data_IF_417026390641
#
_entry.id   IF_417026390641
#
_cell.length_a   1.000
_cell.length_b   1.000
_cell.length_c   1.000
_cell.angle_alpha   90.00
_cell.angle_beta   90.00
_cell.angle_gamma   90.00
#
_symmetry.space_group_name_H-M   'P 1'
#
loop_
_entity.id
_entity.type
_entity.pdbx_description
1 polymer ?
#
# COMPACT_ATOMS: atom_id res chain seq x y z
N UNK A 1 3.35 28.34 5.33
CA UNK A 1 3.15 28.06 4.04
C UNK A 1 1.89 26.42 4.43
N UNK A 2 0.91 26.74 3.16
CA UNK A 2 -0.11 25.96 3.58
C UNK A 2 -0.11 25.36 1.83
N UNK A 3 -0.01 23.92 2.18
CA UNK A 3 0.06 22.79 1.17
C UNK A 3 -1.08 22.03 1.28
N UNK A 4 -1.75 21.44 0.57
CA UNK A 4 -3.46 21.07 0.63
C UNK A 4 -3.16 19.99 -0.56
N UNK A 5 -3.01 18.98 0.03
CA UNK A 5 -2.81 17.43 -1.41
C UNK A 5 -2.30 17.82 -2.63
N UNK A 6 -1.03 18.18 -2.24
CA UNK A 6 0.32 18.44 -3.29
C UNK A 6 0.46 16.82 -4.06
N UNK A 7 0.63 16.38 -4.89
CA UNK A 7 0.90 15.35 -5.51
C UNK A 7 -0.52 14.42 -6.03
N UNK A 8 -1.59 14.93 -6.09
CA UNK A 8 -3.03 14.02 -6.50
C UNK A 8 -3.33 13.69 -7.55
N UNK A 9 -2.80 14.60 -8.75
CA UNK A 9 -2.78 14.54 -10.10
C UNK A 9 -2.29 13.69 -10.99
N UNK A 10 -1.36 13.06 -10.60
CA UNK A 10 -0.12 11.77 -11.15
C UNK A 10 -0.69 10.88 -10.88
N UNK A 11 0.36 9.54 -10.85
CA UNK A 11 0.47 8.26 -10.42
C UNK A 11 1.09 8.12 -8.71
N UNK A 12 0.34 7.47 -8.59
CA UNK A 12 0.31 7.51 -6.44
C UNK A 12 2.12 7.61 -5.69
N UNK A 13 2.61 7.02 -6.55
CA UNK A 13 4.27 7.02 -5.90
C UNK A 13 5.02 8.12 -6.73
N UNK A 14 4.35 8.86 -8.23
CA UNK A 14 5.08 10.00 -8.14
C UNK A 14 4.54 11.32 -7.75
N UNK A 15 3.31 11.52 -6.98
CA UNK A 15 2.75 12.00 -6.54
C UNK A 15 3.63 12.06 -4.35
N UNK A 16 3.42 10.97 -4.38
CA UNK A 16 3.94 10.40 -2.99
C UNK A 16 5.59 11.22 -3.03
N UNK A 17 6.36 11.02 -4.16
CA UNK A 17 7.75 11.23 -4.00
C UNK A 17 8.15 12.80 -4.31
N UNK A 18 6.99 13.48 -5.13
CA UNK A 18 6.90 15.14 -5.03
C UNK A 18 6.62 15.62 -4.16
N UNK A 19 5.54 15.03 -3.34
CA UNK A 19 5.20 15.54 -2.12
C UNK A 19 6.09 15.43 -0.73
N UNK A 20 6.95 14.53 -0.75
CA UNK A 20 8.36 14.12 0.05
C UNK A 20 9.32 15.07 -0.39
N UNK A 21 9.80 15.39 -1.28
CA UNK A 21 10.85 16.26 -1.72
C UNK A 21 10.37 17.36 -1.52
N UNK A 22 9.47 17.69 -1.67
CA UNK A 22 9.03 19.18 -1.05
C UNK A 22 9.12 19.36 0.45
N UNK A 23 8.45 18.52 1.00
CA UNK A 23 8.58 18.28 3.06
C UNK A 23 9.70 18.76 3.03
N UNK A 24 10.66 17.66 2.74
CA UNK A 24 12.44 18.04 3.24
C UNK A 24 13.05 19.08 2.85
N UNK A 25 13.17 19.38 1.79
CA UNK A 25 13.16 20.62 0.73
C UNK A 25 12.71 21.94 1.92
N UNK A 26 11.37 22.07 2.39
CA UNK A 26 10.74 23.17 3.32
C UNK A 26 11.80 22.57 4.87
N UNK A 27 11.68 21.18 4.80
CA UNK A 27 12.04 21.37 6.22
C UNK A 27 13.78 21.74 6.58
N UNK A 28 14.60 21.27 5.62
CA UNK A 28 15.89 21.35 5.43
C UNK A 28 16.49 22.62 5.21
N UNK A 29 15.58 23.37 4.67
CA UNK A 29 16.04 24.84 3.75
C UNK A 29 16.49 25.38 4.82
N UNK A 30 18.33 25.86 4.94
CA UNK A 30 18.60 26.96 5.36
C UNK A 30 17.84 28.27 5.95
N UNK A 31 17.23 28.85 4.89
CA UNK A 31 16.36 30.00 5.21
C UNK A 31 14.89 30.11 4.61
N UNK A 32 14.48 28.62 4.71
CA UNK A 32 13.45 28.46 4.67
C UNK A 32 12.24 27.59 6.07
N UNK A 33 12.17 28.95 7.21
CA UNK A 33 12.50 28.51 8.23
C UNK A 33 10.80 28.57 8.56
N UNK A 34 9.50 28.52 7.50
CA UNK A 34 8.50 29.04 7.53
C UNK A 34 7.71 28.15 8.13
N UNK A 35 6.49 28.55 9.15
CA UNK A 35 5.91 27.60 9.72
C UNK A 35 4.68 26.92 8.67
N UNK A 36 4.89 25.45 8.69
CA UNK A 36 4.24 24.99 7.54
C UNK A 36 3.45 24.12 7.99
N UNK A 37 1.37 24.10 6.92
CA UNK A 37 0.95 23.20 7.41
C UNK A 37 0.83 22.74 6.24
N UNK A 38 0.72 21.00 6.29
CA UNK A 38 0.11 20.15 5.42
C UNK A 38 -0.56 19.16 5.41
N UNK A 39 -2.14 19.60 4.50
CA UNK A 39 -2.99 18.43 4.63
C UNK A 39 -2.67 17.34 3.37
N UNK A 40 -2.66 16.36 3.79
CA UNK A 40 -2.36 14.96 2.63
C UNK A 40 -3.10 13.96 3.05
N UNK A 41 -3.49 12.95 2.38
CA UNK A 41 -4.15 11.90 2.33
C UNK A 41 -2.59 10.53 2.39
N UNK A 42 -1.10 11.13 1.94
CA UNK A 42 -0.53 10.08 2.25
C UNK A 42 0.29 9.74 3.29
N UNK A 43 -0.14 8.53 4.08
CA UNK A 43 0.17 8.18 5.05
C UNK A 43 1.62 7.78 5.23
N UNK A 44 2.24 7.25 4.54
CA UNK A 44 3.91 6.93 4.05
C UNK A 44 4.36 8.91 5.04
N UNK A 45 3.93 10.12 4.68
CA UNK A 45 4.34 10.67 5.07
C UNK A 45 4.70 10.93 6.26
N UNK A 46 4.45 9.97 7.30
CA UNK A 46 3.45 10.33 8.94
C UNK A 46 5.10 9.64 8.95
N UNK A 47 5.69 8.72 8.70
CA UNK A 47 6.95 8.24 9.42
C UNK A 47 8.66 9.45 8.85
N UNK A 48 8.13 10.62 8.14
CA UNK A 48 9.07 11.54 8.24
C UNK A 48 9.24 11.80 9.52
N UNK A 49 8.56 12.07 10.64
CA UNK A 49 7.83 12.56 11.86
C UNK A 49 9.68 11.88 12.46
N UNK A 50 9.86 10.84 12.27
CA UNK A 50 11.00 10.06 12.89
C UNK A 50 12.53 10.55 12.77
N UNK A 51 12.52 11.46 11.46
CA UNK A 51 13.13 11.41 10.85
C UNK A 51 14.10 13.32 10.67
N UNK A 52 12.73 14.17 10.64
CA UNK A 52 12.67 15.51 10.65
C UNK A 52 12.36 15.96 11.95
N UNK A 53 13.33 16.25 13.18
CA UNK A 53 12.87 16.76 14.20
C UNK A 53 12.01 17.97 14.56
N UNK A 54 11.61 18.65 13.38
CA UNK A 54 11.03 19.58 13.13
C UNK A 54 9.40 19.20 13.09
N UNK A 55 9.10 18.35 12.19
CA UNK A 55 8.12 17.51 11.87
C UNK A 55 7.21 17.13 12.93
N UNK A 56 5.90 17.37 12.85
CA UNK A 56 4.99 16.84 13.95
C UNK A 56 3.60 16.09 13.40
N UNK A 57 3.31 15.10 13.19
CA UNK A 57 1.95 14.67 13.22
C UNK A 57 0.88 14.60 13.81
N UNK A 58 -0.24 15.63 13.17
CA UNK A 58 -1.30 15.90 13.30
C UNK A 58 -2.53 15.57 12.57
N UNK A 59 -3.41 14.73 13.60
CA UNK A 59 -5.17 14.38 12.77
C UNK A 59 -6.24 14.79 12.94
N UNK A 60 -7.57 14.93 12.34
CA UNK A 60 -8.37 15.28 12.84
C UNK A 60 -8.70 13.98 13.50
N UNK A 61 -9.64 14.51 14.43
CA UNK A 61 -10.63 13.54 15.81
C UNK A 61 -11.90 13.27 14.80
N UNK A 62 -12.24 11.66 15.56
CA UNK A 62 -13.87 11.08 14.70
C UNK A 62 -14.13 10.54 15.73
N UNK A 63 -15.01 10.50 16.31
CA UNK A 63 -16.02 9.60 16.83
C UNK A 63 -16.66 8.52 16.26
N UNK A 64 -16.43 7.32 17.00
CA UNK A 64 -17.21 6.08 16.44
C UNK A 64 -18.36 6.27 17.40
N UNK A 65 -19.91 6.24 17.13
CA UNK A 65 -21.01 5.97 17.61
C UNK A 65 -21.56 4.65 16.88
N UNK A 66 -21.30 3.53 17.57
CA UNK A 66 -22.17 2.31 17.04
C UNK A 66 -21.59 1.90 15.27
N UNK A 67 -22.85 2.43 14.65
CA UNK A 67 -22.79 2.62 13.02
C UNK A 67 -22.06 4.25 12.44
N UNK A 68 -22.34 4.96 13.12
CA UNK A 68 -22.08 6.23 12.72
C UNK A 68 -20.88 6.80 13.23
N UNK A 69 -20.29 7.60 12.63
CA UNK A 69 -19.29 8.02 13.03
C UNK A 69 -19.66 9.90 12.33
N UNK A 70 -19.02 10.34 13.94
CA UNK A 70 -18.97 11.96 13.67
C UNK A 70 -17.97 12.74 13.84
N UNK A 71 -17.41 13.46 12.76
CA UNK A 71 -16.40 14.09 12.72
C UNK A 71 -16.39 15.74 13.63
N UNK A 72 -15.51 15.36 14.56
CA UNK A 72 -15.08 15.99 15.26
C UNK A 72 -14.90 17.64 15.59
N UNK A 73 -14.03 17.70 14.17
CA UNK A 73 -13.57 18.91 13.30
C UNK A 73 -12.60 19.22 14.75
N UNK A 74 -11.79 18.42 15.53
CA UNK A 74 -10.46 18.61 16.45
C UNK A 74 -9.40 18.10 16.14
N UNK A 75 -8.35 19.29 15.86
CA UNK A 75 -7.24 18.50 15.56
C UNK A 75 -6.36 17.98 17.03
N UNK A 76 -5.84 16.88 16.51
CA UNK A 76 -5.29 16.19 18.04
C UNK A 76 -3.38 15.69 17.23
N UNK A 77 -2.14 15.49 18.27
CA UNK A 77 -1.59 15.22 18.23
C UNK A 77 -1.41 13.54 17.77
N UNK A 78 -0.81 13.24 16.36
CA UNK A 78 -0.16 11.85 16.28
C UNK A 78 -0.98 11.58 14.62
N UNK A 79 -0.80 10.12 14.33
CA UNK A 79 -1.21 9.93 13.22
C UNK A 79 -2.76 9.50 13.11
N UNK A 80 -3.60 9.47 11.81
CA UNK A 80 -4.93 8.41 11.67
C UNK A 80 -5.13 7.03 11.36
N UNK A 81 -4.91 6.37 12.28
CA UNK A 81 -5.60 4.36 12.33
C UNK A 81 -5.99 4.31 10.92
N UNK A 82 -7.18 4.92 9.90
CA UNK A 82 -7.98 4.41 9.15
C UNK A 82 -8.20 5.55 8.38
N UNK A 83 -8.69 4.98 7.21
CA UNK A 83 -9.29 5.71 5.94
C UNK A 83 -10.62 5.69 5.87
N UNK A 84 -11.80 6.72 5.96
CA UNK A 84 -12.91 6.74 6.33
C UNK A 84 -13.46 7.05 4.90
N UNK A 85 -12.74 6.87 3.66
CA UNK A 85 -13.48 7.28 2.15
C UNK A 85 -14.96 6.37 1.85
N UNK A 86 -15.10 5.60 2.38
CA UNK A 86 -16.13 4.39 1.90
C UNK A 86 -17.21 5.04 2.88
N UNK A 87 -17.10 5.65 3.85
CA UNK A 87 -18.22 5.81 4.84
C UNK A 87 -18.49 7.61 4.84
N UNK A 88 -17.56 8.21 4.23
CA UNK A 88 -17.43 9.78 3.13
C UNK A 88 -18.82 9.75 2.45
N UNK A 89 -18.51 8.64 1.33
CA UNK A 89 -19.32 8.09 0.17
C UNK A 89 -20.74 8.17 1.12
N UNK A 90 -21.06 7.67 1.86
CA UNK A 90 -22.31 7.01 2.70
C UNK A 90 -22.77 8.18 3.24
N UNK A 91 -21.98 9.02 3.62
CA UNK A 91 -22.67 10.53 4.11
C UNK A 91 -22.87 11.59 2.84
N UNK A 92 -22.25 11.41 2.09
CA UNK A 92 -22.65 12.21 0.67
C UNK A 92 -23.88 11.64 -0.38
N UNK A 93 -24.56 10.70 0.47
CA UNK A 93 -25.60 10.25 0.05
C UNK A 93 -25.53 9.47 -1.43
N UNK A 94 -24.50 8.74 -1.28
CA UNK A 94 -24.25 7.91 -2.49
C UNK A 94 -25.22 6.59 -2.62
N UNK A 95 -25.76 6.05 -3.63
CA UNK A 95 -26.72 4.77 -3.69
C UNK A 95 -26.21 3.92 -2.87
N UNK A 96 -26.92 3.09 -1.84
CA UNK A 96 -26.55 1.81 -1.15
C UNK A 96 -25.90 0.84 -1.84
N UNK A 97 -26.54 0.55 -3.15
CA UNK A 97 -25.90 -0.84 -3.96
C UNK A 97 -24.47 -0.33 -4.16
N UNK A 98 -23.44 1.54 -4.25
CA UNK A 98 -22.79 1.30 -4.37
C UNK A 98 -21.67 1.69 -3.29
N UNK A 99 -22.30 2.26 -2.45
CA UNK A 99 -21.58 1.45 -0.56
C UNK A 99 -21.42 0.17 -0.35
N UNK A 100 -22.13 -0.29 -0.56
CA UNK A 100 -21.85 -1.68 -0.47
C UNK A 100 -21.26 -2.08 -1.29
N UNK A 101 -20.37 -2.32 -2.29
CA UNK A 101 -19.89 -2.48 -3.39
C UNK A 101 -18.12 -2.18 -3.22
N UNK A 102 -18.81 -1.07 -2.75
CA UNK A 102 -17.37 0.10 -1.95
C UNK A 102 -16.90 -0.92 -1.10
N UNK A 103 -17.60 -1.01 0.10
CA UNK A 103 -17.52 -1.72 1.43
C UNK A 103 -16.90 -3.40 0.61
N UNK A 104 -17.52 -3.68 0.14
CA UNK A 104 -16.80 -5.27 -0.48
C UNK A 104 -15.36 -5.62 -1.37
N UNK A 105 -15.36 -4.52 -1.69
CA UNK A 105 -14.40 -4.01 -2.55
C UNK A 105 -12.68 -3.83 -1.54
N UNK A 106 -13.18 -3.26 -0.52
CA UNK A 106 -12.28 -2.70 0.28
C UNK A 106 -11.87 -3.61 1.04
N UNK A 107 -12.80 -4.91 1.65
CA UNK A 107 -12.35 -5.95 2.76
C UNK A 107 -11.69 -6.84 1.43
N UNK A 108 -12.08 -7.10 -0.12
CA UNK A 108 -11.04 -7.85 -0.71
C UNK A 108 -9.85 -7.28 -0.99
N UNK A 109 -9.56 -5.63 -1.19
CA UNK A 109 -8.13 -5.23 -1.21
C UNK A 109 -6.81 -5.39 0.09
N UNK A 110 -8.15 -5.60 1.19
CA UNK A 110 -7.48 -5.36 2.71
C UNK A 110 -7.29 -7.09 3.04
N UNK A 111 -7.65 -7.84 2.57
CA UNK A 111 -7.81 -9.40 2.40
C UNK A 111 -6.41 -10.66 1.52
N UNK A 112 -6.31 -9.38 0.58
CA UNK A 112 -5.46 -10.15 -0.51
C UNK A 112 -4.06 -10.01 -0.31
N UNK A 113 -3.22 -8.82 0.87
CA UNK A 113 -2.44 -8.26 1.47
C UNK A 113 -1.39 -8.05 0.09
N UNK A 114 -2.68 -7.31 -1.15
CA UNK A 114 -2.11 -5.90 -2.00
C UNK A 114 -1.90 -5.24 -0.86
N UNK A 115 -0.76 -4.87 -0.68
CA UNK A 115 -0.06 -3.72 -0.80
C UNK A 115 -0.65 -2.30 -1.27
N UNK A 116 -2.16 -2.01 -1.87
CA UNK A 116 -2.06 -1.10 -2.59
C UNK A 116 -1.96 0.04 -1.26
N UNK A 117 -2.37 0.04 0.19
CA UNK A 117 -1.44 1.05 0.80
C UNK A 117 -1.40 0.09 2.27
N UNK A 118 0.18 -0.28 3.12
CA UNK A 118 0.37 -0.40 4.36
C UNK A 118 -0.64 0.03 5.02
N UNK A 119 -1.44 -0.57 5.70
CA UNK A 119 -1.85 -0.42 7.59
C UNK A 119 -1.07 -1.57 8.08
N UNK A 120 -0.09 -0.94 8.68
CA UNK A 120 0.96 -1.45 9.99
C UNK A 120 0.22 -0.82 11.08
N UNK A 121 -0.48 -1.86 11.61
CA UNK A 121 -0.46 -2.18 12.75
C UNK A 121 -1.89 -2.75 13.54
N UNK A 122 -1.58 -4.26 13.22
CA UNK A 122 -2.70 -5.22 13.72
C UNK A 122 -1.75 -5.91 14.92
N UNK A 123 -1.38 -5.06 15.90
CA UNK A 123 -0.84 -5.99 17.31
C UNK A 123 -1.83 -5.81 18.48
N UNK A 124 -2.81 -7.23 17.75
CA UNK A 124 -3.26 -8.20 19.20
C UNK A 124 -2.66 -8.95 18.98
N UNK A 125 -1.89 -9.29 19.52
CA UNK A 125 -1.14 -10.83 20.67
C UNK A 125 -2.68 -11.31 20.77
N UNK A 126 -3.47 -12.25 20.61
CA UNK A 126 -3.54 -13.31 20.96
C UNK A 126 -4.00 -14.73 20.64
N UNK A 127 -2.63 -15.92 21.21
CA UNK A 127 -2.63 -17.11 21.17
C UNK A 127 -3.21 -18.26 20.36
N UNK A 128 -2.20 -19.35 19.77
CA UNK A 128 -2.54 -20.30 19.81
C UNK A 128 -3.98 -21.02 18.76
N UNK A 129 -3.44 -21.44 16.98
CA UNK A 129 -3.95 -22.70 17.03
C UNK A 129 -3.08 -22.82 15.65
N UNK A 130 -2.45 -24.69 15.58
CA UNK A 130 -1.98 -25.16 14.65
C UNK A 130 -3.37 -25.88 14.01
N UNK A 131 -2.82 -26.44 12.65
CA UNK A 131 -3.15 -27.83 11.94
C UNK A 131 -4.46 -26.92 10.86
N UNK A 132 -4.05 -26.84 9.64
CA UNK A 132 -3.99 -27.37 8.33
C UNK A 132 -6.10 -27.47 8.06
N UNK A 133 -6.34 -27.19 6.79
CA UNK A 133 -6.71 -27.72 5.71
C UNK A 133 -6.68 -26.95 4.24
N UNK A 134 -6.43 -27.32 3.44
CA UNK A 134 -6.70 -27.34 2.26
C UNK A 134 -7.60 -26.87 1.37
N UNK A 135 -7.86 -26.25 0.49
CA UNK A 135 -8.88 -26.25 -0.55
C UNK A 135 -7.96 -25.86 -1.93
N UNK A 136 -7.69 -26.60 -2.63
CA UNK A 136 -7.56 -26.22 -4.05
C UNK A 136 -8.89 -26.48 -4.70
N UNK A 137 -8.88 -25.29 -5.66
CA UNK A 137 -9.54 -25.38 -7.27
C UNK A 137 -8.70 -25.70 -8.09
N UNK A 138 -9.19 -26.87 -9.01
CA UNK A 138 -8.15 -27.58 -9.91
C UNK A 138 -8.70 -26.47 -11.48
N UNK A 139 -7.16 -26.32 -12.17
CA UNK A 139 -7.95 -26.77 -13.45
C UNK A 139 -7.90 -25.04 -14.43
N UNK A 140 -6.56 -24.57 -14.57
CA UNK A 140 -6.32 -24.00 -15.60
C UNK A 140 -4.62 -24.45 -15.74
N UNK A 141 -4.25 -25.21 -16.61
CA UNK A 141 -2.89 -25.61 -17.02
C UNK A 141 -2.19 -24.20 -18.04
N UNK A 142 -2.06 -23.28 -17.09
CA UNK A 142 -1.03 -21.97 -17.97
C UNK A 142 0.67 -23.07 -18.48
N UNK A 143 0.49 -22.43 -19.83
CA UNK A 143 1.95 -23.27 -20.23
C UNK A 143 3.27 -22.62 -19.49
N UNK A 144 4.08 -23.81 -18.78
CA UNK A 144 4.82 -23.59 -17.96
C UNK A 144 5.64 -23.31 -18.81
N UNK A 145 5.74 -21.82 -19.41
CA UNK A 145 6.83 -20.99 -20.36
C UNK A 145 8.60 -21.80 -18.83
N UNK A 146 9.12 -22.23 -19.39
CA UNK A 146 10.55 -22.21 -18.98
C UNK A 146 11.65 -20.82 -18.58
N UNK A 147 11.69 -21.24 -17.71
CA UNK A 147 13.06 -19.91 -17.14
C UNK A 147 14.32 -19.61 -18.04
N UNK A 148 14.41 -20.69 -19.15
CA UNK A 148 15.42 -20.37 -20.33
C UNK A 148 14.81 -20.07 -21.39
N UNK A 149 13.37 -19.76 -21.69
CA UNK A 149 12.36 -19.48 -22.76
C UNK A 149 12.70 -18.22 -22.51
N UNK A 150 11.97 -17.95 -21.26
CA UNK A 150 11.90 -16.21 -20.64
C UNK A 150 13.19 -15.47 -20.37
N UNK A 151 13.90 -15.43 -20.45
CA UNK A 151 15.31 -15.40 -20.65
C UNK A 151 15.84 -14.79 -22.06
N UNK A 152 15.45 -15.67 -23.05
CA UNK A 152 15.60 -15.43 -24.45
C UNK A 152 14.54 -14.63 -24.96
N UNK A 153 13.50 -14.18 -24.80
CA UNK A 153 12.58 -13.50 -25.54
C UNK A 153 13.02 -11.89 -25.01
N UNK A 154 13.80 -11.63 -23.77
CA UNK A 154 14.21 -10.60 -23.28
C UNK A 154 14.86 -9.64 -23.96
N UNK A 155 15.16 -8.82 -24.84
CA UNK A 155 15.99 -7.76 -25.59
C UNK A 155 16.65 -6.59 -24.49
N UNK A 156 17.93 -6.75 -24.05
CA UNK A 156 18.52 -5.38 -23.03
C UNK A 156 18.17 -4.26 -23.27
N UNK A 157 18.33 -4.10 -24.42
CA UNK A 157 18.87 -2.44 -25.48
C UNK A 157 17.46 -1.85 -25.69
N UNK A 158 15.83 -2.85 -25.25
CA UNK A 158 15.18 -2.43 -25.80
C UNK A 158 14.08 -1.47 -24.87
N UNK A 159 14.94 -1.90 -23.49
CA UNK A 159 14.02 -1.83 -22.45
C UNK A 159 14.77 -0.13 -21.62
N UNK A 160 13.54 -0.08 -20.89
CA UNK A 160 14.01 1.35 -20.38
C UNK A 160 14.04 0.84 -18.76
N UNK A 161 15.16 1.33 -18.08
CA UNK A 161 15.18 0.83 -16.20
C UNK A 161 14.40 0.57 -15.54
N UNK A 162 13.03 0.78 -15.76
CA UNK A 162 11.69 0.39 -14.88
C UNK A 162 11.46 -0.67 -15.34
N UNK A 163 11.32 -0.99 -16.84
CA UNK A 163 10.59 -2.34 -17.43
C UNK A 163 12.08 -3.60 -17.42
N UNK A 164 13.06 -3.12 -17.36
CA UNK A 164 14.31 -3.90 -17.42
C UNK A 164 14.17 -4.50 -15.64
N UNK A 165 14.11 -3.90 -14.76
CA UNK A 165 13.87 -3.86 -13.37
C UNK A 165 12.62 -4.89 -13.26
N UNK A 166 11.30 -4.71 -13.69
CA UNK A 166 10.04 -5.18 -13.12
C UNK A 166 11.03 -6.78 -14.11
N UNK A 167 11.29 -7.14 -15.19
CA UNK A 167 11.20 -7.92 -15.63
C UNK A 167 12.67 -8.71 -14.98
N UNK A 168 13.12 -8.17 -14.29
CA UNK A 168 14.05 -9.33 -13.31
C UNK A 168 13.26 -9.75 -12.39
N UNK A 169 12.02 -9.17 -11.37
CA UNK A 169 11.19 -9.54 -10.35
C UNK A 169 10.42 -10.79 -11.27
N UNK A 170 9.94 -10.49 -12.06
CA UNK A 170 8.97 -11.67 -13.24
C UNK A 170 9.79 -12.93 -13.05
N UNK A 171 11.18 -12.75 -13.50
CA UNK A 171 12.37 -14.33 -13.62
C UNK A 171 12.57 -14.73 -12.14
N UNK A 172 12.80 -13.81 -11.32
CA UNK A 172 12.89 -14.18 -10.14
C UNK A 172 11.83 -15.00 -9.44
N UNK A 173 10.86 -14.61 -9.73
CA UNK A 173 9.10 -15.37 -9.26
C UNK A 173 9.72 -16.41 -9.88
N UNK A 174 9.70 -16.44 -11.20
CA UNK A 174 9.62 -18.09 -12.02
C UNK A 174 10.90 -18.91 -11.69
N UNK A 175 11.83 -18.43 -11.27
CA UNK A 175 12.68 -18.96 -10.52
C UNK A 175 12.64 -20.22 -9.77
N UNK A 176 12.07 -18.85 -8.84
CA UNK A 176 11.78 -20.02 -7.23
C UNK A 176 10.47 -20.80 -6.99
N UNK A 177 9.80 -20.70 -8.04
CA UNK A 177 8.27 -21.33 -8.60
C UNK A 177 9.28 -22.99 -9.33
N UNK A 178 10.04 -22.76 -9.96
CA UNK A 178 10.85 -23.49 -10.42
C UNK A 178 11.46 -24.79 -9.38
N UNK A 179 12.43 -23.54 -8.14
CA UNK A 179 13.16 -24.33 -7.20
C UNK A 179 12.12 -25.06 -6.34
N UNK A 180 11.18 -24.84 -6.06
CA UNK A 180 9.73 -25.68 -5.07
C UNK A 180 9.08 -26.75 -5.70
N UNK A 181 9.47 -26.69 -7.34
CA UNK A 181 8.78 -27.97 -8.09
C UNK A 181 10.10 -29.14 -8.08
N UNK A 182 11.45 -28.89 -7.65
CA UNK A 182 12.34 -29.83 -8.10
C UNK A 182 12.58 -30.48 -6.84
N UNK A 183 11.91 -30.19 -5.71
CA UNK A 183 12.52 -31.16 -4.41
C UNK A 183 11.97 -32.16 -3.84
N UNK A 184 11.57 -33.11 -4.59
CA UNK A 184 11.01 -34.57 -4.29
C UNK A 184 10.92 -35.51 -5.13
N UNK A 185 12.00 -36.04 -5.58
CA UNK A 185 12.31 -37.34 -6.34
C UNK A 185 12.92 -38.67 -5.42
N UNK A 186 12.51 -39.19 -5.23
CA UNK A 186 12.50 -40.19 -4.42
C UNK A 186 14.12 -40.90 -4.55
N UNK A 187 14.98 -41.23 -3.99
CA UNK A 187 16.10 -42.12 -3.48
C UNK A 187 15.59 -43.41 -3.58
N UNK A 188 14.53 -44.30 -4.67
CA UNK A 188 14.60 -46.07 -4.27
C UNK A 188 15.58 -46.52 -5.38
N UNK A 189 16.26 -47.34 -5.03
CA UNK A 189 17.20 -48.48 -5.71
C UNK A 189 18.09 -48.81 -4.94
#
# INVERSE_FOLDING_TARGET
ILLDELGRGTSTYDGLAVARAVVEYIHNHPQLHSKTLFATHYHELTELEETLPRLKNFRVEIAEEGTELRFLFKISHGVAEKSYGVYAAKLAGLPRPVVRRAEKLLSEYEARGTQIFPHANDSSEDSHRKHAHESFIPGQASPQISLAEALLEIDPDSLSPVEALMKLFELRRLAESTKRGGGNVIETA
#
